data_IF_293234889934
#
_entry.id   IF_293234889934
#
_cell.length_a   1.000
_cell.length_b   1.000
_cell.length_c   1.000
_cell.angle_alpha   90.00
_cell.angle_beta   90.00
_cell.angle_gamma   90.00
#
_symmetry.space_group_name_H-M   'P 1'
#
loop_
_entity.id
_entity.type
_entity.pdbx_description
1 polymer ?
#
# COMPACT_ATOMS: atom_id res chain seq x y z
N UNK A 1 17.06 -1.33 -17.62
CA UNK A 1 17.09 -2.01 -16.30
C UNK A 1 18.61 -1.78 -16.41
N UNK A 2 18.55 -1.42 -14.49
CA UNK A 2 20.07 -2.00 -13.45
C UNK A 2 20.75 -0.96 -13.25
N UNK A 3 20.15 0.74 -13.00
CA UNK A 3 20.46 1.55 -12.63
C UNK A 3 20.50 2.07 -11.35
N UNK A 4 20.16 0.47 -10.36
CA UNK A 4 20.06 1.14 -9.08
C UNK A 4 19.07 1.96 -8.37
N UNK A 5 18.06 2.17 -9.16
CA UNK A 5 16.77 3.10 -8.52
C UNK A 5 16.10 2.31 -7.24
N UNK A 6 15.88 0.98 -8.05
CA UNK A 6 15.11 0.34 -7.34
C UNK A 6 15.80 -0.26 -5.34
N UNK A 7 17.27 0.09 -5.81
CA UNK A 7 18.33 0.01 -4.55
C UNK A 7 17.82 1.12 -3.61
N UNK A 8 18.14 2.36 -4.29
CA UNK A 8 17.87 4.10 -4.03
C UNK A 8 16.60 3.74 -2.91
N UNK A 9 15.17 3.22 -3.71
CA UNK A 9 13.83 3.23 -3.20
C UNK A 9 14.13 2.39 -2.01
N UNK A 10 14.24 1.02 -1.71
CA UNK A 10 14.55 0.82 -0.73
C UNK A 10 15.55 1.00 0.11
N UNK A 11 16.86 1.71 -0.10
CA UNK A 11 17.99 2.61 0.85
C UNK A 11 17.12 3.56 1.62
N UNK A 12 16.05 4.39 0.95
CA UNK A 12 15.38 5.26 1.53
C UNK A 12 14.29 5.01 2.68
N UNK A 13 13.21 3.89 2.09
CA UNK A 13 12.18 3.27 2.52
C UNK A 13 12.83 2.46 4.00
N UNK A 14 14.21 1.56 3.83
CA UNK A 14 14.30 1.38 4.98
C UNK A 14 14.97 2.01 6.05
N UNK A 15 15.43 3.79 5.62
CA UNK A 15 16.16 4.43 6.39
C UNK A 15 15.11 5.33 7.23
N UNK A 16 14.05 5.77 6.57
CA UNK A 16 12.82 6.05 7.05
C UNK A 16 11.49 5.07 8.33
N UNK A 17 11.95 3.58 7.53
CA UNK A 17 11.00 3.11 8.39
C UNK A 17 11.84 3.13 9.76
N UNK A 18 13.36 2.89 10.12
CA UNK A 18 14.19 2.82 10.86
C UNK A 18 14.47 4.06 11.87
N UNK A 19 13.82 5.33 11.05
CA UNK A 19 13.45 6.50 12.12
C UNK A 19 11.36 6.65 12.41
N UNK A 20 11.17 5.71 12.31
CA UNK A 20 9.72 5.65 12.55
C UNK A 20 8.71 6.86 11.64
N UNK A 21 9.35 7.25 10.75
CA UNK A 21 8.97 8.17 9.73
C UNK A 21 8.12 7.88 8.51
N UNK A 22 8.18 6.47 8.06
CA UNK A 22 7.61 4.93 7.19
C UNK A 22 6.18 5.31 7.61
N UNK A 23 5.27 5.78 6.89
CA UNK A 23 4.20 5.30 7.06
C UNK A 23 3.75 4.11 6.23
N UNK A 24 3.74 3.89 4.86
CA UNK A 24 3.54 2.81 4.34
C UNK A 24 4.80 2.51 3.20
N UNK A 25 5.08 1.41 2.33
CA UNK A 25 5.96 1.10 1.74
C UNK A 25 5.30 0.07 0.88
N UNK A 26 5.20 0.20 -0.86
CA UNK A 26 5.05 -1.16 -1.15
C UNK A 26 6.32 -0.99 -2.79
N UNK A 27 6.90 -2.35 -3.20
CA UNK A 27 7.61 -2.49 -4.30
C UNK A 27 6.80 -3.61 -5.22
N UNK A 28 6.79 -3.50 -6.24
CA UNK A 28 6.41 -3.70 -8.15
C UNK A 28 7.60 -4.95 -8.20
N UNK A 29 7.15 -6.45 -8.07
CA UNK A 29 8.33 -6.96 -8.63
C UNK A 29 8.40 -6.96 -9.93
N UNK A 30 9.56 -7.10 -10.90
CA UNK A 30 10.32 -6.95 -12.12
C UNK A 30 8.94 -7.94 -12.80
N UNK A 31 9.01 -8.91 -12.61
CA UNK A 31 8.30 -10.45 -13.34
C UNK A 31 7.73 -11.26 -12.72
N UNK A 32 6.15 -10.89 -13.35
CA UNK A 32 5.22 -11.98 -12.99
C UNK A 32 3.82 -11.51 -12.57
N UNK A 33 3.29 -10.87 -13.28
CA UNK A 33 1.78 -10.53 -12.68
C UNK A 33 1.16 -9.28 -12.44
N UNK A 34 1.75 -8.19 -13.14
CA UNK A 34 1.41 -6.92 -13.02
C UNK A 34 -0.31 -6.60 -12.21
N UNK A 35 -0.90 -7.48 -12.86
CA UNK A 35 -2.73 -6.66 -12.36
C UNK A 35 -2.95 -7.49 -11.15
N UNK A 36 -2.58 -8.85 -10.43
CA UNK A 36 -2.67 -9.56 -9.28
C UNK A 36 -1.67 -8.94 -8.33
N UNK A 37 -0.49 -8.25 -8.91
CA UNK A 37 0.05 -7.38 -7.57
C UNK A 37 -0.48 -5.88 -7.23
N UNK A 38 -0.79 -5.15 -8.40
CA UNK A 38 -1.38 -3.89 -8.40
C UNK A 38 -2.96 -4.04 -7.68
N UNK A 39 -3.59 -4.97 -7.52
CA UNK A 39 -5.06 -5.05 -6.64
C UNK A 39 -4.32 -5.35 -5.36
N UNK A 40 -3.03 -5.43 -5.19
CA UNK A 40 -2.92 -5.42 -3.36
C UNK A 40 -2.62 -4.35 -3.26
N UNK A 41 -2.19 -3.27 -4.08
CA UNK A 41 -1.42 -1.80 -3.78
C UNK A 41 -2.05 -1.24 -2.54
N UNK A 42 -3.33 -0.59 -2.68
CA UNK A 42 -3.73 0.41 -2.09
C UNK A 42 -4.33 -0.67 -0.65
N UNK A 43 -4.76 -1.78 -0.42
CA UNK A 43 -5.28 -3.08 0.87
C UNK A 43 -3.70 -2.88 1.43
N UNK A 44 -2.74 -2.56 1.02
CA UNK A 44 -1.35 -3.06 1.59
C UNK A 44 -1.23 -1.74 2.24
N UNK A 45 -0.97 -0.71 1.42
CA UNK A 45 -0.70 0.50 1.81
C UNK A 45 -1.44 1.26 3.19
N UNK A 46 -3.13 1.09 2.98
CA UNK A 46 -4.12 1.21 4.32
C UNK A 46 -3.54 0.21 5.32
N UNK A 47 -3.26 -1.27 5.45
CA UNK A 47 -2.99 -2.02 6.42
C UNK A 47 -1.90 -1.74 6.80
N UNK A 48 -0.50 -1.13 6.38
CA UNK A 48 0.57 -0.32 7.05
C UNK A 48 0.02 0.65 7.97
N UNK A 49 -0.67 1.49 7.40
CA UNK A 49 -1.08 2.95 7.73
C UNK A 49 -1.58 2.65 8.82
N UNK A 50 -2.56 1.97 9.34
CA UNK A 50 -3.69 1.72 10.28
C UNK A 50 -2.90 0.49 11.37
N UNK A 51 -1.70 0.10 11.03
CA UNK A 51 -1.11 -0.51 12.18
C UNK A 51 -0.09 1.13 13.07
N UNK A 52 0.09 1.88 12.20
CA UNK A 52 1.01 2.62 12.32
C UNK A 52 -0.18 3.82 13.28
N UNK A 53 -1.31 3.95 12.74
CA UNK A 53 -2.20 5.19 13.11
C UNK A 53 -3.67 4.52 13.57
N UNK A 54 -3.66 3.68 14.81
CA UNK A 54 -4.51 2.71 15.11
C UNK A 54 -6.03 3.86 14.94
N UNK A 55 -6.21 5.01 14.77
CA UNK A 55 -7.00 5.93 14.67
C UNK A 55 -7.47 5.78 13.09
N UNK A 56 -6.66 5.30 12.16
CA UNK A 56 -7.19 4.84 10.89
C UNK A 56 -8.47 3.63 10.86
N UNK A 57 -7.87 2.70 11.64
CA UNK A 57 -8.23 1.41 11.93
C UNK A 57 -9.93 1.38 11.45
N UNK A 58 -10.61 2.38 12.42
CA UNK A 58 -12.32 2.18 12.03
C UNK A 58 -12.87 3.07 10.70
N UNK A 59 -12.10 4.21 10.80
CA UNK A 59 -12.68 4.39 8.93
C UNK A 59 -12.46 3.62 7.91
N UNK A 60 -11.43 3.05 8.17
CA UNK A 60 -10.88 1.77 7.09
C UNK A 60 -11.61 0.24 7.02
N UNK A 61 -11.56 0.28 8.23
CA UNK A 61 -12.61 -1.21 8.57
C UNK A 61 -14.00 -0.75 7.98
N UNK A 62 -14.95 0.61 8.38
CA UNK A 62 -16.31 0.39 7.94
C UNK A 62 -16.20 0.83 6.32
N UNK A 63 -15.30 1.11 5.49
CA UNK A 63 -14.93 1.34 4.38
C UNK A 63 -15.00 0.21 3.63
N UNK A 64 -14.12 -1.53 4.23
CA UNK A 64 -14.05 -2.30 3.92
C UNK A 64 -15.22 -3.14 4.22
N UNK A 65 -16.27 -2.85 5.30
CA UNK A 65 -17.68 -3.46 5.57
C UNK A 65 -18.79 -3.65 4.62
N UNK A 66 -18.69 -1.80 4.32
CA UNK A 66 -19.09 -1.38 3.10
C UNK A 66 -18.81 -1.78 1.79
N UNK A 67 -17.88 -2.50 1.42
CA UNK A 67 -17.29 -2.86 -0.16
C UNK A 67 -16.48 -3.93 0.53
N UNK A 68 -16.82 -5.26 0.35
CA UNK A 68 -16.17 -6.24 0.69
C UNK A 68 -15.34 -6.59 -0.57
N UNK A 69 -15.62 -6.38 -1.55
CA UNK A 69 -15.14 -6.71 -2.97
C UNK A 69 -13.93 -5.33 -3.41
N UNK A 70 -13.55 -4.54 -2.95
CA UNK A 70 -12.69 -3.18 -2.95
C UNK A 70 -11.63 -3.46 -3.81
N UNK A 71 -10.80 -4.91 -2.69
CA UNK A 71 -10.07 -5.09 -3.63
C UNK A 71 -9.39 -6.24 -4.87
N UNK A 72 -11.04 -5.99 -5.55
CA UNK A 72 -10.93 -6.15 -6.70
C UNK A 72 -11.26 -5.66 -7.69
N UNK A 73 -12.09 -4.23 -7.36
CA UNK A 73 -11.96 -2.96 -7.87
C UNK A 73 -11.15 -2.48 -8.83
N UNK A 74 -11.56 -1.73 -9.44
CA UNK A 74 -10.49 -0.79 -10.24
C UNK A 74 -9.98 0.17 -9.31
N UNK A 75 -8.11 0.75 -9.56
CA UNK A 75 -7.44 1.26 -8.59
C UNK A 75 -7.91 3.03 -8.36
N UNK A 76 -8.92 3.41 -9.49
CA UNK A 76 -9.82 4.77 -9.13
C UNK A 76 -11.10 4.48 -8.27
N UNK A 77 -11.50 3.25 -8.40
CA UNK A 77 -12.29 3.15 -7.10
C UNK A 77 -11.72 2.47 -5.79
N UNK A 78 -10.79 1.91 -5.78
CA UNK A 78 -10.22 1.89 -4.50
C UNK A 78 -9.26 3.25 -4.07
N UNK A 79 -9.25 4.17 -4.98
CA UNK A 79 -8.82 5.79 -3.78
C UNK A 79 -9.99 6.34 -3.52
N UNK A 80 -10.83 6.35 -4.55
CA UNK A 80 -12.32 6.94 -3.66
C UNK A 80 -12.69 6.68 -2.44
N UNK A 81 -12.82 5.05 -2.59
CA UNK A 81 -13.14 4.74 -0.99
C UNK A 81 -12.27 4.42 0.24
N UNK A 82 -11.30 4.55 0.02
CA UNK A 82 -10.23 4.41 1.39
C UNK A 82 -9.61 5.78 1.49
N UNK A 83 -9.65 7.09 0.97
CA UNK A 83 -8.84 8.07 0.82
C UNK A 83 -9.59 9.24 0.57
#
# INVERSE_FOLDING_TARGET
>A
AGTGKSTIMRTVARDFHKRRDLGASFFFPRSGGDAAHAGKFLTSIVRQLTIHWPALERHVGDALLEQPDIASKTREDQWTMLV
#
